data_IF_669213579075
#
_entry.id   IF_669213579075
#
_cell.length_a   1.000
_cell.length_b   1.000
_cell.length_c   1.000
_cell.angle_alpha   90.00
_cell.angle_beta   90.00
_cell.angle_gamma   90.00
#
_symmetry.space_group_name_H-M   'P 1'
#
loop_
_entity.id
_entity.type
_entity.pdbx_description
1 polymer ?
#
# COMPACT_ATOMS: atom_id res chain seq x y z
N UNK A 1 -6.04 39.43 52.77
CA UNK A 1 -4.87 39.30 51.89
C UNK A 1 -4.84 38.81 50.54
N UNK A 2 -4.22 39.11 49.71
CA UNK A 2 -4.47 39.34 48.46
C UNK A 2 -3.16 38.81 47.79
N UNK A 3 -3.74 37.09 47.28
CA UNK A 3 -2.52 35.75 46.78
C UNK A 3 -1.82 36.29 45.79
N UNK A 4 -0.88 36.41 45.51
CA UNK A 4 -0.93 36.86 43.47
C UNK A 4 -0.27 35.51 42.94
N UNK A 5 -0.56 34.11 43.28
CA UNK A 5 -0.10 32.76 43.19
C UNK A 5 -1.24 31.99 42.39
N UNK A 6 -2.48 32.57 42.47
CA UNK A 6 -3.41 32.19 42.02
C UNK A 6 -3.53 31.85 40.45
N UNK A 7 -2.83 30.89 39.82
CA UNK A 7 -2.67 30.85 38.37
C UNK A 7 -4.46 29.83 37.90
N UNK A 8 -4.88 30.98 37.12
CA UNK A 8 -6.47 30.96 36.86
C UNK A 8 -6.33 29.52 36.16
N UNK A 9 -6.22 28.64 36.16
CA UNK A 9 -6.34 27.46 35.38
C UNK A 9 -7.56 27.75 33.72
N UNK A 10 -6.89 28.41 33.21
CA UNK A 10 -7.78 28.23 31.67
C UNK A 10 -8.00 26.65 31.27
N UNK A 11 -9.13 26.83 32.08
CA UNK A 11 -10.15 25.82 31.26
C UNK A 11 -10.04 25.73 29.76
N UNK A 12 -9.51 24.20 29.01
CA UNK A 12 -9.76 24.88 27.80
C UNK A 12 -11.24 24.97 27.31
N UNK A 13 -11.40 25.62 26.53
CA UNK A 13 -13.32 26.01 25.98
C UNK A 13 -13.50 24.53 25.46
N UNK A 14 -14.91 23.56 26.00
CA UNK A 14 -14.78 22.47 25.10
C UNK A 14 -14.88 22.64 23.77
N UNK A 15 -13.86 22.06 23.15
CA UNK A 15 -13.79 21.58 21.75
C UNK A 15 -15.27 21.18 20.80
N UNK A 16 -15.42 22.25 19.96
CA UNK A 16 -16.94 21.75 19.20
C UNK A 16 -16.77 20.47 18.80
N UNK A 17 -17.93 20.13 18.99
CA UNK A 17 -17.85 18.22 18.73
C UNK A 17 -17.73 18.07 17.39
N UNK A 18 -17.83 19.37 16.49
CA UNK A 18 -17.47 18.71 15.16
C UNK A 18 -15.96 19.22 14.71
N UNK A 19 -15.27 20.32 15.89
CA UNK A 19 -13.88 20.39 15.75
C UNK A 19 -13.05 19.04 16.33
N UNK A 20 -13.92 18.20 17.25
CA UNK A 20 -13.35 16.87 18.13
C UNK A 20 -13.63 15.75 17.23
N UNK A 21 -14.33 15.86 16.66
CA UNK A 21 -14.72 14.55 15.64
C UNK A 21 -14.20 14.91 14.31
N UNK A 22 -13.77 16.28 13.73
CA UNK A 22 -12.67 16.86 12.72
C UNK A 22 -10.98 16.39 12.72
N UNK A 23 -10.87 16.86 14.10
CA UNK A 23 -9.29 16.03 15.31
C UNK A 23 -9.61 14.95 14.98
N UNK A 24 -10.32 13.84 15.19
CA UNK A 24 -10.45 12.49 15.26
C UNK A 24 -10.33 11.86 13.66
N UNK A 25 -10.19 13.21 12.92
CA UNK A 25 -10.54 12.13 11.42
C UNK A 25 -12.23 12.12 11.27
N UNK A 26 -13.00 12.34 12.28
CA UNK A 26 -14.48 11.92 12.13
C UNK A 26 -15.50 12.79 12.01
N UNK A 27 -15.14 13.08 10.60
CA UNK A 27 -16.15 14.33 9.75
C UNK A 27 -17.22 13.80 8.88
N UNK A 28 -18.05 14.02 8.48
CA UNK A 28 -19.05 13.84 7.76
C UNK A 28 -18.47 14.02 6.19
N UNK A 29 -18.90 13.59 5.56
CA UNK A 29 -18.26 14.15 4.29
C UNK A 29 -19.69 15.22 3.72
N UNK A 30 -19.48 15.88 2.14
CA UNK A 30 -20.41 16.52 1.44
C UNK A 30 -21.72 15.32 1.27
N UNK A 31 -21.15 14.29 1.25
CA UNK A 31 -22.42 13.16 0.86
C UNK A 31 -22.96 12.32 1.75
N UNK A 32 -22.82 12.76 2.95
CA UNK A 32 -23.30 12.48 4.88
C UNK A 32 -22.73 11.19 5.18
N UNK A 33 -21.19 10.66 4.80
CA UNK A 33 -20.89 9.33 4.88
C UNK A 33 -19.64 9.83 6.10
N UNK A 34 -19.91 9.17 6.60
CA UNK A 34 -18.63 9.16 8.15
C UNK A 34 -17.18 8.12 7.32
N UNK A 35 -16.35 9.13 7.30
CA UNK A 35 -15.12 7.98 6.54
C UNK A 35 -14.26 7.76 7.32
N UNK A 36 -14.11 6.68 7.83
CA UNK A 36 -12.84 6.18 8.89
C UNK A 36 -12.16 4.95 7.86
N UNK A 37 -10.29 4.88 8.04
CA UNK A 37 -9.92 3.65 7.77
C UNK A 37 -11.04 1.95 7.66
N UNK A 38 -11.42 1.93 9.10
CA UNK A 38 -12.27 1.01 8.79
C UNK A 38 -13.74 1.05 7.58
N UNK A 39 -14.11 1.99 7.63
CA UNK A 39 -14.86 2.48 6.49
C UNK A 39 -14.49 2.39 5.06
N UNK A 40 -13.83 2.70 5.43
CA UNK A 40 -13.22 2.71 3.72
C UNK A 40 -12.52 1.63 3.16
N UNK A 41 -12.65 0.90 3.57
CA UNK A 41 -11.91 -0.52 3.75
C UNK A 41 -13.30 -1.48 3.13
N UNK A 42 -14.35 -0.87 3.62
CA UNK A 42 -15.48 -1.26 2.87
C UNK A 42 -15.90 -1.71 1.60
N UNK A 43 -15.43 -0.67 0.81
CA UNK A 43 -15.06 0.13 -0.65
C UNK A 43 -13.98 -1.59 -1.55
N UNK A 44 -14.42 -2.04 -2.24
CA UNK A 44 -13.67 -3.30 -2.85
C UNK A 44 -12.60 -2.73 -3.23
N UNK A 45 -12.48 -1.23 -4.45
CA UNK A 45 -11.62 -0.67 -4.66
C UNK A 45 -9.90 -0.37 -3.77
N UNK A 46 -10.89 0.13 -2.62
CA UNK A 46 -10.01 0.85 -1.40
C UNK A 46 -8.77 -0.83 -0.81
N UNK A 47 -9.83 -1.74 -0.80
CA UNK A 47 -9.79 -3.34 -0.06
C UNK A 47 -8.45 -3.80 -1.20
N UNK A 48 -8.60 -3.49 -2.15
CA UNK A 48 -8.03 -4.37 -2.91
C UNK A 48 -6.60 -3.27 -3.42
N UNK A 49 -6.53 -2.14 -3.77
CA UNK A 49 -5.42 -1.41 -3.77
C UNK A 49 -4.58 -1.46 -2.28
N UNK A 50 -5.06 -1.38 -0.75
CA UNK A 50 -3.94 -1.49 -0.10
C UNK A 50 -3.53 -3.19 0.16
N UNK A 51 -4.41 -4.43 -0.37
CA UNK A 51 -4.18 -5.24 -0.37
C UNK A 51 -2.66 -5.76 -1.46
N UNK A 52 -2.94 -5.21 -2.77
CA UNK A 52 -1.94 -5.35 -3.43
C UNK A 52 -0.74 -4.61 -3.22
N UNK A 53 -0.96 -3.26 -3.09
CA UNK A 53 0.51 -2.93 -2.36
C UNK A 53 1.80 -3.73 -1.70
N UNK A 54 0.26 -3.56 -0.08
CA UNK A 54 0.26 -4.32 1.25
C UNK A 54 1.44 -6.06 0.96
N UNK A 55 1.12 -6.37 -0.08
CA UNK A 55 1.17 -7.51 -0.55
C UNK A 55 2.53 -8.00 -1.22
N UNK A 56 2.81 -7.21 -2.29
CA UNK A 56 3.95 -6.26 -3.18
C UNK A 56 4.89 -6.20 -2.16
N UNK A 57 4.83 -5.38 -1.26
CA UNK A 57 6.09 -5.66 -0.03
C UNK A 57 6.37 -6.61 0.74
N UNK A 58 5.49 -7.35 1.35
CA UNK A 58 5.27 -8.16 2.20
C UNK A 58 6.36 -9.70 1.73
N UNK A 59 6.08 -9.56 0.28
CA UNK A 59 6.63 -10.95 -0.31
C UNK A 59 8.31 -10.34 -0.61
N UNK A 60 8.00 -9.36 -0.89
CA UNK A 60 10.03 -8.87 -1.05
C UNK A 60 10.93 -9.36 0.02
N UNK A 61 12.07 -10.32 -0.05
CA UNK A 61 12.80 -10.08 0.93
C UNK A 61 13.24 -8.54 1.14
N UNK A 62 13.81 -8.41 2.27
CA UNK A 62 14.50 -7.11 2.93
C UNK A 62 15.77 -7.33 3.43
N UNK A 63 17.14 -7.08 2.85
CA UNK A 63 18.20 -7.57 2.90
C UNK A 63 19.19 -5.87 3.57
N UNK A 64 20.30 -6.84 4.30
CA UNK A 64 21.21 -5.71 5.13
C UNK A 64 22.39 -5.59 4.51
N UNK A 65 22.97 -5.33 3.64
CA UNK A 65 24.37 -4.67 3.49
C UNK A 65 25.26 -4.04 4.04
N UNK A 66 26.35 -4.13 4.19
CA UNK A 66 27.95 -3.43 4.42
C UNK A 66 28.33 -2.65 3.34
N UNK A 67 28.10 -1.43 3.63
CA UNK A 67 29.00 -0.94 2.62
C UNK A 67 30.84 -0.76 3.10
N UNK A 68 31.48 -0.88 2.32
CA UNK A 68 33.18 -1.39 1.59
C UNK A 68 33.39 -0.56 1.32
N UNK A 69 34.88 0.20 1.21
CA UNK A 69 35.54 0.88 0.33
C UNK A 69 35.41 0.39 -1.23
N UNK A 70 34.83 -0.73 -1.35
CA UNK A 70 35.21 -1.44 -3.03
C UNK A 70 33.40 -1.88 -3.67
N UNK A 71 32.68 -1.55 -2.98
CA UNK A 71 31.33 -1.84 -2.87
C UNK A 71 30.34 -1.91 -1.79
N UNK A 72 29.49 -2.63 -1.84
CA UNK A 72 28.52 -3.27 -0.74
C UNK A 72 28.46 -4.86 -0.73
N UNK A 73 28.69 -5.32 0.47
CA UNK A 73 28.34 -6.99 1.11
C UNK A 73 26.98 -7.04 1.70
N UNK A 74 26.63 -8.46 1.09
CA UNK A 74 25.57 -8.10 2.25
C UNK A 74 25.67 -9.21 3.35
N UNK A 75 25.84 -9.01 4.56
CA UNK A 75 25.51 -9.50 6.12
C UNK A 75 24.65 -9.87 6.45
N UNK A 76 24.88 -11.63 6.86
CA UNK A 76 24.04 -12.80 7.03
C UNK A 76 24.23 -12.57 8.53
N UNK A 77 23.68 -13.61 9.04
CA UNK A 77 23.50 -13.60 10.75
C UNK A 77 23.57 -11.80 11.37
N UNK A 78 23.35 -11.32 10.99
CA UNK A 78 22.69 -10.09 12.00
C UNK A 78 21.38 -9.96 12.42
N UNK A 79 21.63 -9.54 14.01
CA UNK A 79 20.13 -9.90 14.50
C UNK A 79 18.99 -8.76 13.46
N UNK A 80 19.53 -7.96 12.69
CA UNK A 80 18.03 -7.39 11.96
C UNK A 80 18.02 -7.85 10.58
N UNK A 81 18.87 -8.42 10.17
CA UNK A 81 18.64 -9.57 9.34
C UNK A 81 17.61 -10.77 9.08
N UNK A 82 17.79 -11.57 10.68
CA UNK A 82 17.36 -12.32 11.10
C UNK A 82 15.61 -11.66 11.31
N UNK A 83 15.15 -10.58 12.29
CA UNK A 83 14.15 -10.07 12.19
C UNK A 83 12.98 -9.37 10.91
N UNK A 84 14.57 -9.14 9.90
CA UNK A 84 13.39 -8.83 8.83
C UNK A 84 13.40 -9.93 7.81
N UNK A 85 13.75 -11.45 7.85
CA UNK A 85 14.09 -12.29 6.91
C UNK A 85 13.22 -13.58 7.55
N UNK A 86 13.66 -13.68 9.21
CA UNK A 86 13.23 -15.08 9.61
C UNK A 86 12.21 -15.11 10.71
N UNK A 87 12.46 -14.30 11.80
CA UNK A 87 11.29 -14.02 12.48
C UNK A 87 11.19 -12.86 13.01
N UNK A 88 10.18 -11.82 12.94
CA UNK A 88 10.24 -10.60 13.73
C UNK A 88 10.08 -10.53 15.06
N UNK A 89 9.03 -11.73 15.20
CA UNK A 89 8.76 -11.78 16.82
C UNK A 89 7.63 -13.36 16.76
N UNK A 90 7.50 -13.62 17.82
CA UNK A 90 6.75 -15.08 18.38
C UNK A 90 5.40 -15.25 17.55
N UNK A 91 4.73 -14.32 17.29
CA UNK A 91 3.43 -14.48 16.74
C UNK A 91 3.47 -14.10 15.25
N UNK A 92 4.45 -13.56 14.53
CA UNK A 92 4.24 -12.73 13.03
C UNK A 92 5.52 -13.62 12.36
N UNK A 93 5.03 -13.88 10.93
CA UNK A 93 6.41 -14.27 9.98
C UNK A 93 6.65 -12.46 9.65
N UNK A 94 7.81 -12.28 9.10
CA UNK A 94 8.35 -11.68 8.47
C UNK A 94 7.17 -11.18 7.05
N UNK A 95 6.40 -11.63 6.36
CA UNK A 95 5.81 -11.53 5.65
C UNK A 95 4.35 -10.47 6.12
N UNK A 96 4.25 -11.70 7.15
CA UNK A 96 2.60 -10.79 8.22
C UNK A 96 2.96 -9.62 8.61
N UNK A 97 4.48 -9.17 9.23
CA UNK A 97 4.88 -7.82 9.76
C UNK A 97 4.83 -7.06 8.93
N UNK A 98 5.96 -7.14 7.44
CA UNK A 98 5.94 -5.92 6.43
C UNK A 98 4.66 -5.92 6.28
N UNK A 99 3.69 -6.87 5.99
CA UNK A 99 1.87 -6.64 5.37
C UNK A 99 1.26 -5.82 6.36
N UNK A 100 1.18 -6.32 8.08
CA UNK A 100 0.61 -5.23 8.93
C UNK A 100 1.12 -4.06 8.85
N UNK A 101 2.40 -3.22 8.75
CA UNK A 101 3.02 -2.58 8.49
C UNK A 101 2.65 -1.29 7.26
N UNK A 102 2.24 -1.91 6.74
CA UNK A 102 2.34 -1.71 5.39
C UNK A 102 1.08 -0.85 5.06
N UNK A 103 0.15 -1.97 5.47
CA UNK A 103 -1.58 -1.64 5.30
C UNK A 103 -1.91 -0.70 6.80
N UNK A 104 -1.43 -0.43 7.59
CA UNK A 104 -1.28 0.49 8.81
C UNK A 104 -1.46 1.84 7.90
N UNK A 105 -0.10 1.85 7.49
CA UNK A 105 0.58 3.09 6.99
C UNK A 105 -0.02 3.65 5.48
N UNK A 106 -1.02 2.55 5.01
CA UNK A 106 -2.18 2.84 3.49
C UNK A 106 -2.69 3.18 3.94
N UNK A 107 -3.47 3.24 4.83
CA UNK A 107 -5.27 3.17 6.07
C UNK A 107 -4.90 4.25 6.62
N UNK A 108 -3.83 4.06 7.90
CA UNK A 108 -3.81 5.42 8.52
C UNK A 108 -2.86 6.65 8.43
N UNK A 109 -2.08 6.29 7.45
CA UNK A 109 -1.08 7.04 7.14
C UNK A 109 0.20 6.88 8.43
N UNK A 110 -0.13 6.33 8.98
CA UNK A 110 1.44 5.73 10.26
C UNK A 110 0.95 4.61 10.41
N UNK A 111 2.11 3.47 10.76
CA UNK A 111 2.51 2.16 11.47
C UNK A 111 3.42 2.20 12.37
N UNK A 112 3.26 1.54 13.09
CA UNK A 112 4.31 1.61 14.67
C UNK A 112 4.55 0.16 14.41
N UNK A 113 5.73 0.04 15.08
CA UNK A 113 6.05 -1.28 16.28
C UNK A 113 7.09 -0.31 16.95
N UNK A 114 6.95 -2.09 18.43
CA UNK A 114 7.57 -1.65 19.52
C UNK A 114 9.21 -2.40 18.97
N UNK A 115 10.06 -1.69 19.12
CA UNK A 115 11.34 -2.65 18.89
C UNK A 115 12.24 -2.72 20.94
N UNK A 116 12.24 -4.36 21.28
CA UNK A 116 12.64 -5.08 22.28
C UNK A 116 14.40 -4.87 21.66
N UNK A 117 15.08 -4.33 22.55
CA UNK A 117 16.30 -4.42 22.96
C UNK A 117 16.97 -5.48 24.38
N UNK A 118 17.89 -6.06 23.42
CA UNK A 118 18.76 -6.71 24.40
C UNK A 118 19.93 -5.98 25.60
N UNK A 119 20.15 -6.21 26.10
CA UNK A 119 21.36 -5.64 27.23
C UNK A 119 22.51 -5.10 26.03
N UNK A 120 22.76 -6.05 24.75
CA UNK A 120 23.79 -5.70 23.94
C UNK A 120 23.55 -3.94 23.15
N UNK A 121 22.00 -3.57 23.26
CA UNK A 121 21.92 -2.86 22.16
C UNK A 121 21.52 -3.56 21.08
N UNK A 122 21.41 -4.43 20.59
CA UNK A 122 20.56 -5.65 19.74
C UNK A 122 19.03 -5.68 19.73
N UNK A 123 18.68 -5.43 18.40
CA UNK A 123 16.99 -5.33 18.43
C UNK A 123 16.93 -7.36 18.58
N UNK A 124 15.92 -7.31 18.89
CA UNK A 124 15.47 -8.89 19.08
C UNK A 124 14.02 -9.23 18.90
N UNK A 125 12.98 -7.90 19.13
CA UNK A 125 11.64 -8.04 18.79
C UNK A 125 11.24 -6.96 17.82
N UNK A 126 10.37 -6.79 16.88
CA UNK A 126 9.72 -6.13 16.51
C UNK A 126 8.00 -6.27 16.44
N UNK A 127 7.55 -5.23 17.24
CA UNK A 127 5.96 -5.97 17.91
C UNK A 127 5.25 -4.78 16.69
N UNK A 128 3.84 -4.70 15.89
CA UNK A 128 3.47 -4.05 15.23
C UNK A 128 2.07 -3.73 16.45
N UNK A 129 1.95 -2.49 16.44
CA UNK A 129 0.68 -2.27 17.23
C UNK A 129 -0.50 -1.40 16.29
N UNK A 130 -2.25 -1.25 16.40
CA UNK A 130 -2.99 -0.63 15.93
C UNK A 130 -2.75 0.59 16.03
N UNK A 131 -2.48 1.57 15.14
CA UNK A 131 -2.52 3.25 15.05
C UNK A 131 -3.57 3.29 15.78
N UNK A 132 -4.72 3.11 16.01
CA UNK A 132 -5.38 3.98 17.06
C UNK A 132 -5.14 3.78 18.53
N UNK A 133 -4.24 2.74 18.85
CA UNK A 133 -3.92 2.42 20.13
C UNK A 133 -2.96 3.36 20.39
N UNK A 134 -2.30 4.12 19.69
CA UNK A 134 -0.88 4.64 19.40
C UNK A 134 -0.98 6.28 19.84
N UNK A 135 -0.92 6.93 20.77
CA UNK A 135 -0.96 9.25 21.11
C UNK A 135 0.64 9.23 21.29
N UNK A 136 0.77 10.02 20.40
CA UNK A 136 2.31 10.80 20.70
C UNK A 136 2.12 11.86 20.84
N UNK A 137 2.88 12.47 22.17
CA UNK A 137 2.86 13.59 22.58
C UNK A 137 4.50 14.07 22.53
N UNK A 138 4.64 15.49 22.73
CA UNK A 138 5.61 16.06 22.07
C UNK A 138 6.33 16.95 23.68
N UNK A 139 7.26 16.39 24.13
CA UNK A 139 7.78 17.11 25.08
C UNK A 139 8.68 18.70 24.98
N UNK A 140 8.56 19.33 26.30
CA UNK A 140 9.11 20.46 25.74
C UNK A 140 10.22 20.63 25.47
N UNK A 141 11.22 19.91 25.43
CA UNK A 141 12.78 19.44 24.89
C UNK A 141 12.27 19.15 23.18
N UNK A 142 11.53 18.96 22.80
CA UNK A 142 11.32 18.47 21.08
C UNK A 142 11.38 16.74 20.88
N UNK A 143 11.59 16.29 22.06
CA UNK A 143 11.46 14.67 22.26
C UNK A 143 9.79 14.18 21.87
N UNK A 144 9.85 13.08 20.81
CA UNK A 144 8.39 12.65 21.14
C UNK A 144 8.46 11.19 21.92
N UNK A 145 7.31 11.38 22.46
CA UNK A 145 6.64 10.16 23.42
C UNK A 145 5.82 9.42 22.69
N UNK A 146 5.73 8.41 22.58
CA UNK A 146 4.55 7.34 21.86
C UNK A 146 4.17 7.12 23.37
N UNK A 147 2.93 7.09 23.65
CA UNK A 147 2.33 6.18 24.48
C UNK A 147 0.99 5.05 23.70
N UNK A 148 1.34 3.76 24.25
CA UNK A 148 0.76 3.08 23.62
C UNK A 148 -0.22 2.30 24.63
N UNK A 149 -1.41 1.84 24.16
CA UNK A 149 -2.29 0.95 24.98
C UNK A 149 -2.22 0.08 24.66
N UNK A 150 -2.06 -1.14 25.43
CA UNK A 150 -2.13 -2.71 25.21
C UNK A 150 -3.67 -2.80 25.29
N UNK A 151 -4.23 -4.18 24.32
CA UNK A 151 -5.60 -4.53 24.77
C UNK A 151 -6.13 -4.89 26.12
N UNK A 152 -5.06 -4.99 26.88
CA UNK A 152 -5.75 -4.83 28.41
C UNK A 152 -6.05 -3.55 29.54
N UNK A 153 -6.10 -2.80 28.37
CA UNK A 153 -5.90 -1.38 28.82
C UNK A 153 -4.60 -0.87 29.85
N UNK A 154 -3.42 -1.62 29.47
CA UNK A 154 -2.46 -0.91 29.99
C UNK A 154 -1.64 -0.12 29.06
N UNK A 155 -1.12 1.02 29.92
CA UNK A 155 -0.67 2.13 28.42
C UNK A 155 0.77 2.06 29.11
N UNK A 156 1.50 2.04 28.35
CA UNK A 156 3.14 1.91 28.12
C UNK A 156 3.60 3.31 27.61
N UNK A 157 4.76 4.21 28.20
CA UNK A 157 5.35 5.20 27.63
C UNK A 157 6.34 4.76 26.91
N UNK A 158 7.12 4.76 25.28
CA UNK A 158 7.98 4.67 24.75
C UNK A 158 9.05 5.71 24.32
N UNK A 159 10.34 5.94 24.05
CA UNK A 159 11.04 6.56 23.48
C UNK A 159 10.97 6.40 22.12
N UNK A 160 11.70 7.10 21.29
CA UNK A 160 11.63 8.05 19.69
C UNK A 160 12.97 6.12 19.19
N UNK A 161 13.77 6.10 20.07
CA UNK A 161 14.58 4.97 19.35
C UNK A 161 13.86 3.27 20.14
N UNK A 162 12.75 2.97 20.57
CA UNK A 162 12.06 2.00 20.65
C UNK A 162 10.52 1.92 20.21
N UNK A 163 10.40 3.09 18.80
CA UNK A 163 9.61 2.72 17.65
C UNK A 163 10.15 2.81 16.49
N UNK A 164 9.80 1.99 15.75
CA UNK A 164 9.28 1.75 14.46
C UNK A 164 8.42 2.53 14.05
N UNK A 165 8.89 3.75 13.33
CA UNK A 165 7.52 4.84 13.19
C UNK A 165 7.69 4.62 11.10
N UNK A 166 6.75 4.14 10.86
CA UNK A 166 6.58 4.14 9.25
C UNK A 166 5.34 5.45 8.82
N UNK A 167 5.75 6.69 8.20
CA UNK A 167 4.94 7.08 8.03
C UNK A 167 4.79 7.87 6.49
N UNK A 168 3.65 8.27 6.29
CA UNK A 168 3.00 8.54 4.76
C UNK A 168 3.32 10.06 4.93
N UNK A 169 3.64 10.91 3.79
CA UNK A 169 2.96 12.32 2.99
C UNK A 169 2.67 13.29 4.28
N UNK A 170 3.90 12.79 5.58
CA UNK A 170 3.93 14.13 6.52
C UNK A 170 4.47 15.53 5.95
N UNK A 171 3.40 16.34 6.78
CA UNK A 171 3.58 18.14 6.61
C UNK A 171 4.55 18.22 7.32
N UNK A 172 4.75 17.95 8.76
CA UNK A 172 5.33 18.64 9.51
C UNK A 172 6.98 17.46 9.91
N UNK A 173 7.24 16.61 8.88
CA UNK A 173 8.25 15.69 8.81
C UNK A 173 7.68 14.56 10.01
N UNK A 174 6.78 14.87 10.92
CA UNK A 174 7.21 13.63 11.97
C UNK A 174 5.83 12.98 12.12
N UNK A 175 4.03 13.35 11.76
CA UNK A 175 3.51 12.87 11.83
C UNK A 175 2.80 12.63 10.22
N UNK A 176 2.67 11.29 9.76
CA UNK A 176 1.79 10.66 8.39
C UNK A 176 0.65 11.34 8.10
N UNK A 177 -0.18 11.39 7.45
CA UNK A 177 -1.16 11.59 6.53
C UNK A 177 -1.97 10.32 6.11
N UNK A 178 -3.37 9.97 6.87
CA UNK A 178 -3.93 8.81 6.11
C UNK A 178 -4.65 9.69 4.68
N UNK A 179 -4.38 8.80 3.47
CA UNK A 179 -4.75 8.70 2.08
C UNK A 179 -5.95 9.37 2.11
N UNK A 180 -6.83 7.97 2.91
CA UNK A 180 -8.27 8.07 3.24
C UNK A 180 -8.76 8.92 3.66
N UNK A 181 -8.06 9.99 4.92
CA UNK A 181 -8.50 11.34 5.33
C UNK A 181 -8.44 12.30 4.33
N UNK A 182 -7.10 12.44 3.95
CA UNK A 182 -7.01 13.38 3.07
C UNK A 182 -8.17 13.42 1.59
N UNK A 183 -8.41 12.22 1.08
CA UNK A 183 -9.50 12.11 0.16
C UNK A 183 -10.99 11.30 0.00
N UNK A 184 -10.98 12.70 1.46
CA UNK A 184 -12.16 11.50 2.90
C UNK A 184 -13.69 11.89 1.58
N UNK A 185 -13.69 12.87 1.46
CA UNK A 185 -14.89 13.18 -0.08
C UNK A 185 -15.13 12.14 -1.32
N UNK A 186 -14.07 11.68 -1.93
CA UNK A 186 -13.85 11.26 -2.97
C UNK A 186 -14.48 9.53 -1.79
N UNK A 187 -13.45 8.95 -1.51
CA UNK A 187 -14.13 7.85 -0.31
C UNK A 187 -15.66 8.25 0.35
N UNK A 188 -15.42 8.84 1.06
CA UNK A 188 -17.08 8.89 1.09
C UNK A 188 -18.39 9.04 0.17
N UNK A 189 -18.24 9.68 -1.15
CA UNK A 189 -19.27 9.72 -2.16
C UNK A 189 -18.99 8.20 -2.80
N UNK A 190 -17.89 7.44 -2.73
CA UNK A 190 -17.73 5.81 -3.00
C UNK A 190 -18.91 5.06 -2.10
N UNK A 191 -18.68 5.52 -1.04
CA UNK A 191 -19.57 4.27 0.18
C UNK A 191 -21.03 4.94 0.22
N UNK A 192 -21.47 6.14 0.12
CA UNK A 192 -22.61 6.41 -0.31
C UNK A 192 -23.25 5.96 -2.01
N UNK A 193 -22.51 6.08 -2.96
CA UNK A 193 -22.76 5.21 -3.88
C UNK A 193 -23.06 3.50 -3.95
N UNK A 194 -22.47 2.65 -3.08
CA UNK A 194 -22.58 1.53 -2.85
C UNK A 194 -24.24 1.48 -1.72
N UNK A 195 -24.06 2.23 -1.17
CA UNK A 195 -25.57 2.30 -0.22
C UNK A 195 -26.78 2.67 -0.69
N UNK A 196 -26.44 3.48 -1.57
CA UNK A 196 -27.46 3.97 -2.80
C UNK A 196 -28.29 2.57 -3.47
N UNK A 197 -26.66 1.99 -4.58
CA UNK A 197 -27.36 0.90 -4.70
C UNK A 197 -27.99 -0.15 -4.71
N UNK A 198 -27.35 -0.47 -3.36
CA UNK A 198 -27.73 -1.25 -2.06
C UNK A 198 -29.47 -1.34 -1.79
N UNK A 199 -29.40 -0.23 -1.51
CA UNK A 199 -30.97 1.05 -1.13
C UNK A 199 -31.75 0.76 -2.77
N UNK A 200 -31.31 0.69 -3.52
CA UNK A 200 -32.39 0.60 -4.42
C UNK A 200 -32.59 -0.93 -5.34
N UNK A 201 -31.43 -1.88 -5.13
CA UNK A 201 -32.27 -3.52 -4.93
C UNK A 201 -32.72 -3.88 -4.33
N UNK A 202 -32.78 -3.18 -2.74
CA UNK A 202 -33.49 -3.58 -1.28
C UNK A 202 -34.92 -3.33 -1.98
N UNK A 203 -35.21 -2.31 -2.26
CA UNK A 203 -36.70 -1.49 -2.65
C UNK A 203 -36.94 -2.11 -3.87
N UNK A 204 -36.25 -2.44 -4.97
CA UNK A 204 -36.21 -2.86 -5.89
C UNK A 204 -37.07 -2.12 -6.99
N UNK A 205 -36.86 -2.67 -8.64
CA UNK A 205 -36.78 -1.22 -9.25
C UNK A 205 -38.59 -0.38 -9.12
N UNK A 206 -39.35 -0.41 -8.59
CA UNK A 206 -40.67 -0.11 -8.03
C UNK A 206 -40.48 1.19 -7.23
N UNK A 207 -38.96 1.68 -6.47
CA UNK A 207 -39.24 2.94 -5.64
C UNK A 207 -39.08 4.29 -6.46
N UNK A 208 -39.48 4.00 -7.33
CA UNK A 208 -39.89 5.42 -8.26
C UNK A 208 -41.51 5.42 -9.41
N UNK A 209 -42.08 5.43 -8.10
CA UNK A 209 -43.16 5.80 -9.08
C UNK A 209 -44.72 6.38 -7.91
N UNK A 210 -45.39 6.98 -7.95
CA UNK A 210 -46.07 7.85 -7.59
C UNK A 210 -47.03 7.06 -7.86
N UNK A 211 -47.94 7.06 -7.03
CA UNK A 211 -49.69 6.00 -6.93
C UNK A 211 -50.53 7.53 -6.84
N UNK A 212 -51.51 7.85 -8.15
CA UNK A 212 -52.13 8.77 -7.82
C UNK A 212 -53.78 7.98 -7.76
N UNK A 213 -54.18 8.17 -7.12
CA UNK A 213 -55.79 8.05 -7.52
C UNK A 213 -56.86 9.33 -7.55
N UNK A 214 -57.89 9.23 -7.87
CA UNK A 214 -58.72 10.16 -8.00
C UNK A 214 -59.83 10.81 -6.99
N UNK A 215 -59.66 10.00 -5.90
CA UNK A 215 -60.54 9.93 -4.64
C UNK A 215 -59.10 10.01 -3.27
N UNK A 216 -59.76 10.73 -2.38
CA UNK A 216 -59.09 10.77 -1.04
C UNK A 216 -59.18 9.31 -0.24
N UNK A 217 -58.05 9.09 -0.08
CA UNK A 217 -57.55 7.85 0.64
C UNK A 217 -57.82 7.62 2.09
N UNK A 218 -58.95 7.50 2.80
CA UNK A 218 -59.31 7.23 4.71
C UNK A 218 -57.74 6.59 4.64
N UNK A 219 -57.03 6.90 5.84
CA UNK A 219 -55.68 6.27 6.97
C UNK A 219 -55.62 4.46 6.77
N UNK A 220 -56.86 4.41 6.78
CA UNK A 220 -57.04 2.68 6.91
C UNK A 220 -57.01 2.07 5.76
N UNK A 221 -57.30 2.48 4.64
CA UNK A 221 -57.11 2.31 3.06
C UNK A 221 -55.97 2.65 2.41
N UNK A 222 -55.18 3.98 3.23
CA UNK A 222 -54.34 4.31 2.45
C UNK A 222 -52.91 2.89 3.39
N UNK A 223 -52.91 2.77 4.53
CA UNK A 223 -52.35 1.50 5.13
C UNK A 223 -52.41 0.43 4.34
N UNK A 224 -53.63 0.06 4.36
CA UNK A 224 -53.92 -1.43 3.07
C UNK A 224 -53.08 -1.30 1.87
N UNK A 225 -53.26 -0.16 1.07
CA UNK A 225 -52.44 -0.14 -0.36
C UNK A 225 -50.82 -0.28 -0.02
N UNK A 226 -50.23 0.23 1.30
CA UNK A 226 -49.01 0.55 1.60
C UNK A 226 -48.17 -1.04 1.63
N UNK A 227 -48.96 -1.48 2.20
CA UNK A 227 -49.18 -2.85 3.19
C UNK A 227 -49.35 -4.36 1.80
N UNK A 228 -50.02 -3.96 0.45
CA UNK A 228 -50.12 -4.32 -0.36
C UNK A 228 -48.77 -4.67 -1.58
N UNK A 229 -48.50 -2.98 -1.60
CA UNK A 229 -46.93 -2.87 -2.50
C UNK A 229 -46.28 -3.39 -1.67
N UNK A 230 -45.77 -3.61 -0.59
CA UNK A 230 -44.54 -4.15 0.30
C UNK A 230 -44.49 -5.50 0.47
N UNK A 231 -45.75 -6.34 -0.51
CA UNK A 231 -45.06 -7.69 -1.00
C UNK A 231 -44.77 -7.62 -2.43
N UNK A 232 -44.62 -6.48 -3.40
CA UNK A 232 -42.94 -6.84 -4.34
C UNK A 232 -42.26 -6.25 -4.18
N UNK A 233 -42.31 -5.74 -2.89
CA UNK A 233 -40.97 -5.26 -2.57
C UNK A 233 -39.57 -6.13 -2.80
N UNK A 234 -38.64 -5.42 -2.99
CA UNK A 234 -37.33 -6.85 -2.51
C UNK A 234 -36.91 -7.21 -4.52
N UNK A 235 -35.55 -7.83 -4.21
CA UNK A 235 -35.07 -8.50 -4.98
C UNK A 235 -35.73 -9.94 -6.09
N UNK A 236 -36.27 -10.46 -4.66
CA UNK A 236 -37.46 -11.54 -4.76
C UNK A 236 -38.12 -11.50 -5.64
N UNK A 237 -39.22 -10.44 -5.98
CA UNK A 237 -40.05 -10.18 -6.36
C UNK A 237 -40.01 -9.21 -7.66
N UNK A 238 -39.10 -8.63 -7.81
CA UNK A 238 -38.70 -8.09 -9.34
C UNK A 238 -38.84 -8.56 -10.29
N UNK A 239 -39.53 -7.63 -11.28
CA UNK A 239 -40.63 -8.34 -12.40
C UNK A 239 -41.91 -8.66 -12.15
N UNK A 240 -42.36 -8.56 -11.04
CA UNK A 240 -43.78 -8.92 -10.52
C UNK A 240 -44.50 -7.82 -10.89
N UNK A 241 -45.40 -7.77 -11.53
CA UNK A 241 -46.48 -6.77 -11.58
C UNK A 241 -47.66 -6.76 -9.91
N UNK A 242 -47.62 -5.93 -9.66
CA UNK A 242 -48.48 -5.51 -8.44
C UNK A 242 -50.08 -4.86 -9.37
N UNK A 243 -51.07 -5.30 -8.73
CA UNK A 243 -52.33 -5.73 -8.80
C UNK A 243 -52.71 -4.10 -8.14
N UNK A 244 -53.33 -3.25 -8.79
CA UNK A 244 -54.38 -2.15 -8.06
C UNK A 244 -55.30 -2.22 -7.71
N UNK A 245 -55.76 -1.53 -6.66
CA UNK A 245 -57.14 -1.56 -6.55
C UNK A 245 -57.81 -0.52 -6.69
N UNK A 246 -59.23 -0.60 -7.15
CA UNK A 246 -59.93 0.83 -7.30
C UNK A 246 -59.12 1.48 -8.50
N UNK A 247 -59.07 3.30 -8.25
CA UNK A 247 -59.22 4.55 -9.27
C UNK A 247 -57.66 4.59 -9.15
N UNK A 248 -56.71 3.53 -8.70
CA UNK A 248 -55.30 3.50 -8.42
C UNK A 248 -54.35 3.59 -9.45
N UNK A 249 -53.94 4.73 -10.53
CA UNK A 249 -53.07 4.97 -11.09
C UNK A 249 -51.23 4.90 -10.83
N UNK A 250 -50.77 3.69 -11.78
CA UNK A 250 -49.10 3.70 -10.97
C UNK A 250 -48.22 4.65 -12.27
N UNK A 251 -47.98 5.49 -11.54
CA UNK A 251 -47.13 6.91 -12.62
C UNK A 251 -45.56 6.48 -12.21
N UNK A 252 -45.02 5.61 -13.12
CA UNK A 252 -43.40 5.73 -12.99
C UNK A 252 -42.79 6.74 -13.41
N UNK A 253 -42.46 7.47 -12.35
CA UNK A 253 -41.04 8.51 -12.50
C UNK A 253 -39.85 8.01 -13.13
N UNK A 254 -39.29 7.97 -14.10
CA UNK A 254 -38.40 7.46 -15.30
C UNK A 254 -37.43 7.42 -14.55
N UNK A 255 -36.90 6.05 -14.77
CA UNK A 255 -35.59 5.98 -14.64
C UNK A 255 -34.91 4.99 -15.45
N UNK A 256 -34.79 6.03 -17.04
CA UNK A 256 -33.95 5.14 -17.76
C UNK A 256 -32.64 5.74 -18.25
N UNK A 257 -32.33 6.90 -17.47
CA UNK A 257 -30.74 7.13 -17.92
C UNK A 257 -29.85 7.01 -16.83
N UNK A 258 -30.79 6.87 -15.38
CA UNK A 258 -29.69 6.70 -14.35
C UNK A 258 -28.80 5.40 -13.83
N UNK A 259 -29.49 4.36 -14.23
CA UNK A 259 -28.41 3.11 -14.40
C UNK A 259 -27.25 3.08 -15.12
N UNK A 260 -27.13 3.86 -16.66
CA UNK A 260 -26.33 3.69 -16.91
C UNK A 260 -25.33 4.98 -16.81
N UNK A 261 -25.74 6.22 -16.11
CA UNK A 261 -25.05 7.28 -15.23
C UNK A 261 -24.71 6.53 -14.02
N UNK A 262 -25.18 5.56 -13.22
CA UNK A 262 -24.99 4.92 -11.86
C UNK A 262 -23.46 4.02 -12.46
N UNK A 263 -23.38 3.21 -13.05
CA UNK A 263 -23.00 2.22 -13.60
C UNK A 263 -21.09 2.91 -14.10
N UNK A 264 -21.50 4.18 -14.38
CA UNK A 264 -20.44 5.09 -15.21
C UNK A 264 -19.61 5.69 -14.03
N UNK A 265 -20.64 5.96 -12.92
CA UNK A 265 -20.11 6.69 -11.75
C UNK A 265 -19.46 5.66 -10.48
N UNK A 266 -19.69 4.37 -10.82
CA UNK A 266 -18.84 3.13 -10.51
C UNK A 266 -17.73 3.16 -10.51
N UNK A 267 -17.11 3.12 -12.36
CA UNK A 267 -16.41 2.87 -12.64
C UNK A 267 -15.30 3.99 -12.42
N UNK A 268 -15.85 5.33 -12.62
CA UNK A 268 -15.00 6.70 -11.97
C UNK A 268 -14.32 6.22 -10.27
N UNK A 269 -15.71 6.00 -9.49
CA UNK A 269 -15.16 5.64 -8.29
C UNK A 269 -13.63 5.56 -8.31
N UNK A 270 -13.65 3.61 -8.60
CA UNK A 270 -12.66 2.73 -8.96
C UNK A 270 -11.20 3.84 -9.56
N UNK A 271 -11.31 4.25 -10.58
CA UNK A 271 -10.23 5.39 -10.71
C UNK A 271 -9.66 5.89 -10.25
N UNK A 272 -10.44 7.00 -8.94
CA UNK A 272 -10.56 8.01 -8.35
C UNK A 272 -9.56 7.21 -7.53
N UNK A 273 -9.93 6.05 -6.32
CA UNK A 273 -9.27 5.49 -5.64
C UNK A 273 -7.74 4.87 -6.13
N UNK A 274 -7.72 4.58 -7.78
CA UNK A 274 -6.40 4.41 -8.47
C UNK A 274 -5.54 5.31 -8.59
N UNK A 275 -6.00 6.59 -8.40
CA UNK A 275 -5.23 8.21 -8.13
C UNK A 275 -4.57 8.29 -6.59
N UNK A 276 -5.58 7.93 -5.87
CA UNK A 276 -5.54 7.81 -4.54
C UNK A 276 -4.23 7.11 -4.43
N UNK A 277 -3.99 6.12 -4.41
CA UNK A 277 -2.48 5.06 -4.19
C UNK A 277 -1.70 5.37 -5.22
N UNK A 278 -1.77 6.01 -6.09
CA UNK A 278 -1.02 5.90 -7.41
C UNK A 278 -0.58 4.47 -7.92
N UNK A 279 -1.30 3.60 -8.22
CA UNK A 279 -1.63 2.32 -9.00
C UNK A 279 -2.57 2.69 -10.17
N UNK A 280 -2.02 1.30 -11.23
CA UNK A 280 -3.25 1.28 -12.01
C UNK A 280 -4.15 0.83 -11.97
N UNK A 281 -5.79 1.27 -12.26
CA UNK A 281 -6.90 0.38 -12.25
C UNK A 281 -7.04 -1.11 -12.66
N UNK A 282 -5.84 -1.62 -13.42
CA UNK A 282 -5.54 -3.38 -14.22
C UNK A 282 -5.61 -4.00 -12.44
N UNK A 283 -4.60 -3.25 -11.83
CA UNK A 283 -4.47 -4.25 -10.45
C UNK A 283 -5.68 -4.02 -9.89
N UNK A 284 -6.65 -3.35 -9.93
CA UNK A 284 -7.75 -3.39 -9.29
C UNK A 284 -8.76 -4.01 -9.89
N UNK A 285 -8.28 -5.10 -10.78
CA UNK A 285 -9.15 -5.40 -11.56
C UNK A 285 -9.99 -5.19 -12.56
N UNK A 286 -9.95 -4.03 -13.04
CA UNK A 286 -10.74 -2.76 -13.99
C UNK A 286 -9.74 -3.27 -15.27
N UNK A 287 -10.32 -4.51 -16.35
CA UNK A 287 -9.81 -4.44 -17.38
C UNK A 287 -10.45 -3.84 -18.63
N UNK A 288 -11.23 -2.70 -18.18
CA UNK A 288 -12.27 -2.18 -19.48
C UNK A 288 -11.50 -1.31 -20.43
N UNK A 289 -10.06 -0.93 -20.38
CA UNK A 289 -9.28 0.01 -21.28
C UNK A 289 -7.71 -0.94 -21.25
N UNK A 290 -8.08 -2.55 -20.60
CA UNK A 290 -6.50 -3.21 -20.93
C UNK A 290 -6.56 -3.71 -22.32
N UNK A 291 -5.02 -3.78 -23.09
CA UNK A 291 -4.88 -4.87 -23.77
C UNK A 291 -3.44 -5.70 -23.18
N UNK A 292 -3.07 -6.66 -23.46
CA UNK A 292 -2.05 -7.54 -22.73
C UNK A 292 -0.44 -6.92 -23.09
N UNK A 293 -0.48 -5.74 -23.73
CA UNK A 293 0.93 -5.21 -23.95
C UNK A 293 0.81 -4.07 -22.52
N UNK A 294 -0.29 -3.86 -22.30
CA UNK A 294 -0.29 -2.57 -21.35
C UNK A 294 -0.27 -3.47 -20.40
N UNK A 295 -0.40 -4.73 -19.74
CA UNK A 295 -0.11 -5.38 -18.61
C UNK A 295 1.13 -5.14 -18.06
N UNK A 296 2.55 -5.50 -19.25
CA UNK A 296 3.61 -5.32 -18.78
C UNK A 296 4.25 -4.06 -18.69
N UNK A 297 3.69 -3.03 -19.00
CA UNK A 297 3.97 -2.12 -18.67
C UNK A 297 3.40 -0.87 -17.72
N UNK A 298 2.24 -1.43 -17.33
CA UNK A 298 1.43 -0.82 -15.84
C UNK A 298 2.72 -1.90 -15.07
N UNK A 299 2.93 -2.82 -15.05
CA UNK A 299 3.52 -3.76 -14.05
C UNK A 299 4.93 -2.74 -13.70
N UNK A 300 6.11 -2.53 -14.72
CA UNK A 300 6.97 -1.67 -14.64
C UNK A 300 6.58 -0.40 -13.88
N UNK A 301 5.48 0.35 -14.09
CA UNK A 301 5.31 1.71 -13.74
C UNK A 301 4.74 1.24 -12.10
N UNK A 302 4.00 0.41 -11.85
CA UNK A 302 3.54 -0.22 -10.74
C UNK A 302 4.81 -0.53 -9.82
N UNK A 303 5.91 -0.90 -10.32
CA UNK A 303 7.46 -1.15 -9.48
C UNK A 303 8.18 0.47 -8.96
N UNK A 304 8.17 1.00 -10.24
CA UNK A 304 8.72 2.22 -10.39
C UNK A 304 7.92 3.29 -9.90
N UNK A 305 6.92 3.57 -10.23
CA UNK A 305 5.86 4.64 -9.76
C UNK A 305 4.88 4.91 -8.20
N UNK A 306 4.58 3.12 -8.33
CA UNK A 306 3.82 2.99 -6.81
C UNK A 306 4.58 2.55 -6.16
N UNK A 307 5.21 1.13 -6.30
CA UNK A 307 6.53 1.09 -4.74
C UNK A 307 7.60 1.56 -4.69
N UNK A 308 8.12 2.03 -5.83
CA UNK A 308 9.52 2.66 -5.15
C UNK A 308 9.52 3.43 -4.07
N UNK A 309 8.56 4.60 -4.00
CA UNK A 309 8.58 5.40 -3.13
C UNK A 309 8.38 4.86 -1.72
N UNK A 310 7.44 4.41 -1.66
CA UNK A 310 7.02 3.16 -0.06
C UNK A 310 7.99 2.55 -0.11
N UNK A 311 8.92 1.93 -0.95
CA UNK A 311 10.25 0.86 -0.59
C UNK A 311 11.24 1.85 0.10
N UNK A 312 11.39 3.11 -0.42
CA UNK A 312 12.12 3.90 -0.22
C UNK A 312 12.16 4.48 0.91
N UNK A 313 10.69 4.58 1.82
CA UNK A 313 10.36 5.12 2.71
C UNK A 313 10.83 4.29 3.62
N UNK A 314 10.44 2.56 3.78
CA UNK A 314 10.54 1.75 4.81
C UNK A 314 12.25 1.48 4.80
N UNK A 315 13.11 1.68 3.96
CA UNK A 315 14.14 1.36 3.85
C UNK A 315 15.22 2.39 5.20
N UNK A 316 14.72 3.51 4.71
CA UNK A 316 15.32 4.62 5.20
C UNK A 316 14.68 4.59 6.75
N UNK A 317 13.06 4.35 6.98
CA UNK A 317 13.08 3.90 8.61
C UNK A 317 13.33 3.00 9.41
N UNK A 318 13.12 1.77 8.52
CA UNK A 318 14.33 0.57 9.07
C UNK A 318 15.64 0.99 9.15
N UNK A 319 16.58 1.41 8.93
CA UNK A 319 17.76 1.74 8.68
C UNK A 319 17.54 2.98 10.07
N UNK A 320 16.82 3.58 9.87
CA UNK A 320 17.00 4.95 11.34
C UNK A 320 16.55 4.45 12.62
N UNK A 321 15.95 3.46 12.75
CA UNK A 321 14.87 2.67 13.95
C UNK A 321 15.99 1.62 14.12
N UNK A 322 16.83 0.98 13.07
CA UNK A 322 17.34 -0.54 13.84
C UNK A 322 18.43 -0.68 13.82
N UNK A 323 19.04 0.77 13.44
CA UNK A 323 20.80 1.06 13.06
C UNK A 323 21.10 2.06 14.25
N UNK A 324 21.12 1.76 15.63
CA UNK A 324 21.29 2.56 16.58
C UNK A 324 22.98 2.87 16.30
N UNK A 325 23.12 4.23 16.12
CA UNK A 325 24.76 4.69 16.44
C UNK A 325 25.62 4.03 17.41
N UNK A 326 26.18 3.08 18.00
CA UNK A 326 26.55 3.01 19.55
C UNK A 326 28.26 3.72 19.41
N UNK A 327 28.06 4.87 18.58
CA UNK A 327 29.69 5.82 18.37
C UNK A 327 30.61 5.47 17.41
N UNK A 328 30.08 4.72 16.79
CA UNK A 328 31.13 4.04 15.70
C UNK A 328 30.94 4.33 14.25
N UNK A 329 30.34 5.55 13.83
CA UNK A 329 29.73 5.48 12.28
C UNK A 329 28.77 3.94 11.89
N UNK A 330 28.51 3.55 12.99
CA UNK A 330 27.62 2.03 12.24
C UNK A 330 26.42 2.60 11.27
N UNK A 331 25.59 3.40 11.60
CA UNK A 331 24.51 3.93 11.04
C UNK A 331 24.98 3.86 9.12
N UNK A 332 26.30 4.70 8.81
CA UNK A 332 27.14 4.98 7.51
C UNK A 332 26.99 3.83 6.70
N UNK A 333 27.57 2.52 6.99
CA UNK A 333 28.20 1.63 7.15
C UNK A 333 26.92 0.50 6.43
N UNK A 334 25.83 0.71 7.09
CA UNK A 334 24.93 -0.39 6.86
C UNK A 334 23.98 0.15 5.86
N UNK A 335 23.35 -0.42 4.66
CA UNK A 335 22.14 -0.20 3.95
C UNK A 335 20.96 -1.87 4.41
N UNK A 336 19.66 -1.14 4.25
CA UNK A 336 18.11 -1.88 4.15
C UNK A 336 18.10 -1.88 3.02
N UNK A 337 17.38 -2.73 2.14
CA UNK A 337 16.98 -2.72 0.86
C UNK A 337 16.46 -3.77 0.61
N UNK A 338 15.17 -3.33 -0.09
CA UNK A 338 14.24 -4.47 -0.58
C UNK A 338 14.79 -5.33 -1.96
N UNK A 339 14.61 -6.37 -1.94
CA UNK A 339 15.28 -7.13 -2.98
C UNK A 339 13.65 -7.34 -3.89
N UNK A 340 13.74 -5.98 -4.98
CA UNK A 340 12.43 -5.87 -6.17
C UNK A 340 12.60 -7.33 -7.59
N UNK A 341 13.71 -8.13 -7.60
CA UNK A 341 14.40 -8.73 -8.56
C UNK A 341 13.27 -10.05 -8.98
N UNK A 342 12.55 -10.02 -7.68
CA UNK A 342 11.56 -11.23 -8.21
C UNK A 342 10.15 -10.54 -8.64
N UNK A 343 10.01 -9.10 -8.51
CA UNK A 343 8.89 -8.35 -9.25
C UNK A 343 9.01 -8.25 -11.06
N UNK A 344 10.56 -8.04 -10.98
CA UNK A 344 11.05 -7.97 -12.61
C UNK A 344 10.80 -9.07 -13.17
N UNK A 345 10.75 -10.17 -12.49
CA UNK A 345 10.58 -11.57 -13.17
C UNK A 345 10.43 -11.50 -14.25
N UNK A 346 11.01 -11.27 -15.49
CA UNK A 346 10.43 -11.36 -16.93
C UNK A 346 10.11 -13.11 -17.12
N UNK A 347 9.82 -13.54 -18.12
CA UNK A 347 10.05 -14.89 -18.32
C UNK A 347 11.42 -15.34 -17.92
N UNK A 348 11.10 -16.98 -17.70
CA UNK A 348 12.36 -17.56 -17.47
C UNK A 348 13.25 -17.21 -18.75
N UNK A 349 13.02 -17.39 -20.07
CA UNK A 349 13.60 -17.35 -21.25
C UNK A 349 14.11 -15.51 -21.48
N UNK A 350 13.92 -14.89 -20.55
CA UNK A 350 14.10 -13.12 -20.59
C UNK A 350 14.85 -13.34 -19.67
N UNK A 351 15.33 -13.64 -18.85
CA UNK A 351 15.99 -13.54 -16.85
C UNK A 351 17.67 -14.72 -17.89
N UNK A 352 17.03 -15.71 -17.93
CA UNK A 352 18.71 -16.58 -18.93
C UNK A 352 19.09 -16.25 -20.23
N UNK A 353 18.60 -14.97 -20.61
CA UNK A 353 19.18 -13.93 -21.78
C UNK A 353 20.01 -13.07 -21.23
N UNK A 354 19.30 -12.39 -20.16
CA UNK A 354 20.36 -11.24 -19.55
C UNK A 354 21.06 -12.16 -18.70
N UNK A 355 21.19 -12.98 -18.59
CA UNK A 355 22.23 -13.56 -17.84
C UNK A 355 23.45 -14.16 -18.77
N UNK A 356 23.36 -14.25 -19.88
CA UNK A 356 24.37 -14.45 -21.09
C UNK A 356 24.81 -13.27 -21.14
N UNK A 357 23.72 -12.43 -21.44
CA UNK A 357 24.44 -10.91 -22.23
C UNK A 357 25.68 -10.27 -20.75
N UNK A 358 25.09 -10.95 -19.12
CA UNK A 358 26.35 -10.22 -18.61
C UNK A 358 27.14 -11.52 -18.17
N UNK A 359 27.27 -12.32 -18.58
CA UNK A 359 28.54 -13.39 -18.03
C UNK A 359 29.21 -13.20 -19.51
N UNK A 360 28.62 -12.74 -20.07
CA UNK A 360 29.67 -12.37 -22.19
C UNK A 360 29.83 -10.80 -21.32
N UNK A 361 29.14 -10.24 -21.16
CA UNK A 361 30.05 -8.84 -20.46
C UNK A 361 30.86 -8.31 -19.58
N UNK A 362 31.38 -9.83 -18.87
CA UNK A 362 32.01 -9.87 -18.02
C UNK A 362 31.95 -9.17 -16.69
N UNK A 363 30.02 -8.75 -16.17
CA UNK A 363 29.62 -8.37 -15.58
C UNK A 363 29.31 -9.42 -14.35
N UNK A 364 28.97 -10.63 -14.58
CA UNK A 364 28.38 -11.45 -13.74
C UNK A 364 29.60 -12.91 -14.21
N UNK A 365 30.14 -13.87 -13.28
CA UNK A 365 30.59 -15.16 -13.45
C UNK A 365 29.40 -16.30 -13.35
N UNK A 366 29.63 -17.13 -13.78
CA UNK A 366 28.45 -18.27 -14.11
C UNK A 366 28.56 -18.86 -12.55
N UNK A 367 28.83 -18.66 -11.38
CA UNK A 367 28.64 -19.03 -10.19
C UNK A 367 28.19 -17.80 -9.63
N UNK A 368 28.22 -17.17 -9.85
CA UNK A 368 27.47 -15.86 -9.56
C UNK A 368 25.85 -16.04 -9.35
N UNK A 369 25.84 -16.32 -11.16
CA UNK A 369 23.96 -16.64 -11.81
C UNK A 369 23.75 -18.39 -11.36
N UNK A 370 24.41 -19.41 -11.12
CA UNK A 370 24.36 -20.56 -10.22
C UNK A 370 23.26 -19.78 -9.06
N UNK A 371 23.93 -18.96 -8.03
CA UNK A 371 23.92 -18.88 -6.59
C UNK A 371 22.52 -18.14 -6.58
N UNK A 372 22.34 -16.83 -7.56
CA UNK A 372 21.00 -16.27 -7.61
C UNK A 372 20.05 -17.02 -8.46
N UNK A 373 20.16 -18.62 -8.87
CA UNK A 373 19.07 -19.61 -9.57
C UNK A 373 19.05 -20.31 -8.11
N UNK A 374 19.83 -20.32 -6.96
CA UNK A 374 19.58 -21.44 -5.94
C UNK A 374 20.33 -22.43 -5.88
N UNK A 375 21.39 -22.79 -7.46
CA UNK A 375 22.16 -24.31 -7.75
C UNK A 375 23.36 -23.41 -7.10
N UNK A 376 24.39 -25.12 -6.92
CA UNK A 376 25.42 -25.08 -6.46
C UNK A 376 26.48 -24.77 -7.62
N UNK A 377 27.40 -24.16 -6.55
CA UNK A 377 28.61 -24.06 -7.87
C UNK A 377 29.64 -24.86 -8.39
N UNK A 378 30.11 -24.78 -9.32
CA UNK A 378 30.94 -25.49 -9.94
C UNK A 378 32.11 -25.35 -10.24
N UNK A 379 33.74 -26.32 -10.00
CA UNK A 379 34.61 -25.82 -9.94
C UNK A 379 35.11 -25.01 -11.75
N UNK A 380 35.53 -23.31 -11.31
CA UNK A 380 35.78 -22.43 -12.70
C UNK A 380 34.86 -21.80 -12.83
N UNK A 381 33.65 -22.03 -12.30
CA UNK A 381 32.91 -20.95 -12.68
C UNK A 381 32.63 -19.61 -12.12
N UNK A 382 33.47 -19.34 -11.16
CA UNK A 382 34.23 -18.09 -10.92
C UNK A 382 34.71 -17.33 -11.70
N UNK A 383 35.55 -17.72 -12.58
CA UNK A 383 35.84 -16.61 -13.40
C UNK A 383 34.59 -15.93 -14.90
N UNK A 384 35.57 -14.57 -14.66
CA UNK A 384 35.22 -14.08 -15.66
C UNK A 384 34.89 -13.89 -17.65
N UNK A 385 33.99 -13.78 -17.88
CA UNK A 385 34.74 -14.13 -19.08
C UNK A 385 35.41 -13.26 -20.03
N UNK A 386 36.32 -13.46 -20.54
CA UNK A 386 37.35 -12.11 -21.17
C UNK A 386 36.87 -12.08 -22.87
N UNK A 387 35.72 -12.33 -23.80
CA UNK A 387 35.39 -12.34 -24.53
C UNK A 387 35.69 -11.27 -25.54
N UNK A 388 36.27 -10.10 -24.90
CA UNK A 388 36.79 -9.15 -25.13
C UNK A 388 38.59 -9.00 -25.27
N UNK A 389 39.39 -9.67 -25.10
CA UNK A 389 40.56 -10.04 -24.94
C UNK A 389 40.72 -11.15 -26.30
N UNK A 390 39.73 -12.22 -26.46
CA UNK A 390 40.02 -12.79 -27.77
C UNK A 390 39.70 -12.05 -29.15
N UNK A 391 39.19 -10.90 -29.03
CA UNK A 391 38.75 -9.80 -30.45
C UNK A 391 39.86 -9.34 -30.82
N UNK A 392 40.46 -9.02 -29.52
CA UNK A 392 41.96 -8.09 -30.34
C UNK A 392 42.96 -9.25 -30.38
N UNK A 393 43.20 -10.27 -30.29
CA UNK A 393 44.05 -11.65 -30.43
C UNK A 393 43.66 -11.74 -31.76
N UNK A 394 42.65 -11.82 -32.19
CA UNK A 394 42.81 -12.16 -34.16
C UNK A 394 42.24 -11.10 -34.84
N UNK A 395 42.46 -9.51 -33.99
CA UNK A 395 42.95 -8.63 -35.48
C UNK A 395 44.30 -8.25 -35.34
N UNK A 396 45.10 -9.11 -34.03
CA UNK A 396 46.53 -8.92 -34.36
C UNK A 396 47.00 -10.10 -34.86
N UNK A 397 46.45 -11.31 -35.25
CA UNK A 397 46.72 -12.53 -36.51
C UNK A 397 46.59 -11.82 -37.94
N UNK A 398 46.21 -10.72 -37.90
CA UNK A 398 45.57 -10.76 -39.78
C UNK A 398 46.81 -9.42 -40.53
N UNK A 399 47.78 -9.11 -39.73
CA UNK A 399 48.78 -8.13 -40.26
C UNK A 399 50.13 -9.10 -40.62
N UNK A 400 49.84 -10.46 -41.47
CA UNK A 400 51.12 -10.72 -42.15
C UNK A 400 51.77 -9.06 -43.23
N UNK A 401 52.89 -9.47 -42.84
CA UNK A 401 53.51 -8.53 -43.88
C UNK A 401 53.66 -8.61 -45.47
N UNK A 402 53.37 -7.86 -46.12
CA UNK A 402 53.69 -8.35 -48.06
C UNK A 402 55.18 -8.61 -47.95
N UNK A 403 55.52 -9.52 -48.49
CA UNK A 403 56.56 -10.53 -48.81
C UNK A 403 57.16 -9.97 -49.74
N UNK A 404 58.61 -9.26 -49.32
CA UNK A 404 59.44 -8.65 -50.72
C UNK A 404 59.60 -9.82 -51.67
N UNK A 405 59.43 -9.16 -52.68
CA UNK A 405 59.53 -9.49 -54.62
C UNK A 405 60.83 -9.21 -54.34
N UNK A 406 61.71 -9.90 -54.38
CA UNK A 406 63.33 -10.30 -54.94
C UNK A 406 63.35 -10.18 -56.21
N UNK A 407 62.76 -9.88 -57.60
CA UNK A 407 63.44 -10.01 -59.16
C UNK A 407 64.92 -10.61 -59.15
N UNK A 408 65.31 -11.54 -59.61
CA UNK A 408 66.54 -12.12 -60.49
C UNK A 408 66.16 -11.99 -62.32
N UNK A 409 66.73 -11.45 -63.23
CA UNK A 409 67.08 -11.16 -64.14
C UNK A 409 67.56 -12.59 -64.18
N UNK A 410 67.42 -13.10 -65.62
CA UNK A 410 68.09 -13.73 -66.66
C UNK A 410 66.85 -14.68 -67.62
#
# INVERSE_FOLDING_TARGET
>A
MWNPFRRKEQRSTPMAINELLSYLGVSNTGAGEFVSPNTAESLPAVMSAVTVISEAVASMPCYLYQLKDDGRERVYRHPVDYLLNEMPNRSQTPYQFKYTMMRHCLLNGNAYAVIEWNNKGEPISLTPYEPSAVNIYRKVGGEYIYQITDLDGNTKNYLQDEILHLRHSSLDGFMGRSPITICRETVGLGIAQQKHGSAVMKNGLMASGLITTAEWLDDAKAQKAVKALERYKGAKNAGKTPILEGSMEYKQLGMTNQDAEWLASRTFTISDIARIYNISPIFLQDYSNSSYSNFSEASRAFLSQTLRPWLTNFEQQLKDALMIDLGSNSKKRYLIEFDTSDLLRTSQSERFKSYDVAIKAGVMCPNEVRRREGLPPYEGGEEFSQAWKQTVEVKRGDEQEPGANNGNHD
#
